data_IF_750607545777
#
_entry.id   IF_750607545777
#
_cell.length_a   1.000
_cell.length_b   1.000
_cell.length_c   1.000
_cell.angle_alpha   90.00
_cell.angle_beta   90.00
_cell.angle_gamma   90.00
#
_symmetry.space_group_name_H-M   'P 1'
#
loop_
_entity.id
_entity.type
_entity.pdbx_description
1 polymer ?
#
# COMPACT_ATOMS: atom_id res chain seq x y z
N UNK A 1 -75.60 9.23 21.51
CA UNK A 1 -75.99 10.24 21.53
C UNK A 1 -75.36 11.26 20.35
N UNK A 2 -76.10 11.19 18.92
CA UNK A 2 -76.53 12.63 18.63
C UNK A 2 -74.86 13.32 18.28
N UNK A 3 -74.95 13.97 17.02
CA UNK A 3 -75.71 14.26 15.93
C UNK A 3 -74.59 14.21 14.26
N UNK A 4 -75.68 13.72 13.65
CA UNK A 4 -74.99 13.67 12.13
C UNK A 4 -75.53 15.84 11.69
N UNK A 5 -74.46 16.44 10.94
CA UNK A 5 -75.13 17.12 9.58
C UNK A 5 -74.32 16.78 8.89
N UNK A 6 -74.71 16.82 7.89
CA UNK A 6 -74.68 16.65 5.91
C UNK A 6 -74.70 18.45 5.92
N UNK A 7 -73.78 18.23 4.37
CA UNK A 7 -73.98 19.10 3.28
C UNK A 7 -73.25 19.46 1.77
N UNK A 8 -73.13 18.93 0.75
CA UNK A 8 -74.20 18.90 -0.53
C UNK A 8 -74.07 20.16 -0.59
N UNK A 9 -73.55 20.14 -2.16
CA UNK A 9 -73.54 20.45 -3.29
C UNK A 9 -72.63 22.30 -3.99
N UNK A 10 -72.01 21.98 -5.26
CA UNK A 10 -72.78 22.34 -6.48
C UNK A 10 -71.20 21.97 -7.50
N UNK A 11 -71.60 21.72 -8.18
CA UNK A 11 -70.91 21.24 -9.54
C UNK A 11 -71.30 22.62 -10.30
N UNK A 12 -70.01 22.83 -11.43
CA UNK A 12 -69.90 23.74 -12.21
C UNK A 12 -69.03 22.73 -13.27
N UNK A 13 -70.08 22.94 -14.43
CA UNK A 13 -68.97 22.36 -15.90
C UNK A 13 -68.85 23.49 -16.39
N UNK A 14 -67.03 23.62 -16.96
CA UNK A 14 -67.05 24.47 -17.91
C UNK A 14 -65.81 23.57 -18.84
N UNK A 15 -66.64 23.51 -20.04
CA UNK A 15 -66.16 23.11 -21.25
C UNK A 15 -65.14 24.11 -22.06
N UNK A 16 -63.67 23.91 -22.22
CA UNK A 16 -62.87 24.72 -22.71
C UNK A 16 -62.41 23.57 -23.66
N UNK A 17 -62.19 23.72 -24.88
CA UNK A 17 -61.84 23.43 -26.36
C UNK A 17 -60.05 23.26 -26.06
N UNK A 18 -59.61 22.08 -26.40
CA UNK A 18 -57.97 22.21 -26.40
C UNK A 18 -57.33 22.03 -27.89
N UNK A 19 -56.74 22.74 -28.19
CA UNK A 19 -56.35 22.52 -29.77
C UNK A 19 -54.79 21.92 -29.35
N UNK A 20 -54.61 20.93 -30.31
CA UNK A 20 -53.40 20.30 -30.34
C UNK A 20 -52.11 21.07 -31.00
N UNK A 21 -51.47 21.81 -30.30
CA UNK A 21 -49.83 21.70 -31.35
C UNK A 21 -49.12 20.68 -30.36
N UNK A 22 -48.70 19.97 -31.65
CA UNK A 22 -47.81 19.00 -31.80
C UNK A 22 -46.29 19.60 -31.48
N UNK A 23 -45.66 19.26 -30.14
CA UNK A 23 -44.24 19.67 -30.59
C UNK A 23 -43.52 18.37 -30.52
N UNK A 24 -42.50 18.43 -31.24
CA UNK A 24 -41.73 17.46 -31.39
C UNK A 24 -40.12 17.74 -30.32
N UNK A 25 -40.62 17.20 -28.69
CA UNK A 25 -39.41 16.86 -28.18
C UNK A 25 -38.27 16.00 -28.59
N UNK A 26 -37.35 16.18 -29.36
CA UNK A 26 -36.10 16.06 -29.73
C UNK A 26 -35.17 15.80 -27.57
N UNK A 27 -35.50 14.59 -28.00
CA UNK A 27 -35.19 13.73 -26.79
C UNK A 27 -32.69 14.34 -26.72
N UNK A 28 -32.66 15.17 -26.57
CA UNK A 28 -30.87 15.29 -25.90
C UNK A 28 -30.98 14.23 -25.14
N UNK A 29 -30.13 13.46 -25.52
CA UNK A 29 -29.49 12.58 -25.00
C UNK A 29 -28.15 13.21 -24.37
N UNK A 30 -28.22 13.67 -22.74
CA UNK A 30 -26.72 14.70 -22.03
C UNK A 30 -26.49 12.74 -21.93
N UNK A 31 -25.38 12.75 -22.91
CA UNK A 31 -24.38 11.83 -22.35
C UNK A 31 -23.26 12.76 -21.61
N UNK A 32 -24.16 13.00 -19.93
CA UNK A 32 -22.65 13.57 -19.36
C UNK A 32 -21.61 12.92 -18.88
N UNK A 33 -20.70 12.94 -19.73
CA UNK A 33 -19.34 12.58 -19.44
C UNK A 33 -18.95 13.53 -18.42
N UNK A 34 -19.15 13.38 -17.21
CA UNK A 34 -18.04 14.06 -15.98
C UNK A 34 -16.81 13.42 -16.35
N UNK A 35 -15.44 14.08 -16.94
CA UNK A 35 -14.71 14.03 -16.71
C UNK A 35 -14.03 14.80 -15.51
N UNK A 36 -13.81 13.31 -14.92
CA UNK A 36 -12.92 13.52 -13.12
C UNK A 36 -12.12 14.38 -13.32
N UNK A 37 -11.56 15.68 -12.92
CA UNK A 37 -10.58 16.86 -13.11
C UNK A 37 -9.62 15.60 -11.69
N UNK A 38 -8.30 15.72 -12.79
CA UNK A 38 -7.31 15.01 -11.90
C UNK A 38 -6.94 16.31 -10.87
N UNK A 39 -6.32 15.82 -9.93
CA UNK A 39 -5.55 16.78 -9.01
C UNK A 39 -5.22 16.21 -7.51
N UNK A 40 -5.41 16.90 -6.13
CA UNK A 40 -4.86 16.42 -4.91
C UNK A 40 -5.86 17.63 -4.60
N UNK A 41 -6.52 16.71 -3.40
CA UNK A 41 -7.36 17.29 -2.04
C UNK A 41 -6.70 17.34 -0.90
N UNK A 42 -6.40 18.35 -0.24
CA UNK A 42 -5.97 18.11 1.10
C UNK A 42 -7.00 18.41 2.28
N UNK A 43 -6.95 17.53 3.17
CA UNK A 43 -7.76 17.63 4.43
C UNK A 43 -7.46 17.72 5.61
N UNK A 44 -7.64 18.20 6.64
CA UNK A 44 -7.32 18.06 8.03
C UNK A 44 -7.70 17.09 8.29
N UNK A 45 -6.91 16.18 9.25
CA UNK A 45 -7.03 14.92 9.61
C UNK A 45 -6.71 14.74 11.04
N UNK A 46 -5.97 15.87 11.93
CA UNK A 46 -6.21 15.80 13.31
C UNK A 46 -4.53 16.25 13.14
N UNK A 47 -3.87 16.43 15.01
CA UNK A 47 -2.62 15.83 15.25
C UNK A 47 -2.09 15.27 15.53
N UNK A 48 -1.00 15.22 16.23
CA UNK A 48 0.09 13.50 16.57
C UNK A 48 0.90 14.44 17.24
N UNK A 49 1.84 14.66 18.26
CA UNK A 49 3.14 15.06 18.58
C UNK A 49 3.27 16.20 18.41
N UNK A 50 2.17 17.31 18.70
CA UNK A 50 2.25 18.38 18.26
C UNK A 50 2.34 18.95 16.78
N UNK A 51 2.25 18.25 16.06
CA UNK A 51 2.08 18.70 14.36
C UNK A 51 0.55 18.25 14.03
N UNK A 52 0.05 18.97 13.06
CA UNK A 52 -0.71 18.38 11.94
C UNK A 52 -0.92 17.39 11.34
N UNK A 53 -1.68 16.46 11.30
CA UNK A 53 -2.23 15.45 10.52
C UNK A 53 -2.79 15.91 9.33
N UNK A 54 -2.21 15.47 7.93
CA UNK A 54 -3.42 15.64 6.58
C UNK A 54 -3.43 14.40 6.08
N UNK A 55 -4.95 14.36 5.20
CA UNK A 55 -5.16 13.34 4.10
C UNK A 55 -5.14 14.13 3.07
N UNK A 56 -4.63 13.49 2.21
CA UNK A 56 -4.29 13.51 1.00
C UNK A 56 -5.44 12.89 0.11
N UNK A 57 -5.93 13.33 -0.97
CA UNK A 57 -6.47 12.71 -1.91
C UNK A 57 -5.68 12.89 -3.32
N UNK A 58 -5.27 11.83 -3.77
CA UNK A 58 -4.83 11.71 -5.28
C UNK A 58 -5.48 11.32 -6.10
N UNK A 59 -6.35 11.97 -7.45
CA UNK A 59 -6.92 11.55 -8.58
C UNK A 59 -6.49 11.79 -9.63
N UNK A 60 -6.08 10.69 -10.24
CA UNK A 60 -6.12 10.87 -12.02
C UNK A 60 -7.01 11.31 -12.58
N UNK A 61 -7.11 11.30 -14.14
CA UNK A 61 -8.19 11.61 -15.37
C UNK A 61 -9.31 10.41 -15.16
N UNK A 62 -8.40 9.42 -14.90
CA UNK A 62 -9.66 8.04 -15.16
C UNK A 62 -10.76 8.02 -14.20
N UNK A 63 -10.36 8.97 -12.90
CA UNK A 63 -10.86 8.96 -11.41
C UNK A 63 -10.36 7.78 -10.46
N UNK A 64 -9.22 7.44 -10.87
CA UNK A 64 -8.65 6.14 -10.01
C UNK A 64 -8.38 7.42 -8.97
N UNK A 65 -8.02 6.91 -7.49
CA UNK A 65 -8.72 7.59 -6.21
C UNK A 65 -6.96 6.89 -5.39
N UNK A 66 -5.93 8.01 -5.23
CA UNK A 66 -5.37 6.90 -4.01
C UNK A 66 -5.34 8.34 -2.89
N UNK A 67 -5.47 7.26 -1.36
CA UNK A 67 -5.56 8.47 -0.36
C UNK A 67 -4.22 8.34 0.37
N UNK A 68 -3.37 9.24 0.86
CA UNK A 68 -2.59 9.27 1.74
C UNK A 68 -2.14 9.52 2.99
N UNK A 69 -2.31 9.77 3.91
CA UNK A 69 -1.82 10.62 5.06
C UNK A 69 -0.20 10.79 5.73
N UNK A 70 -0.15 12.10 5.97
CA UNK A 70 1.58 12.14 6.31
C UNK A 70 1.69 11.78 7.63
N UNK A 71 0.62 11.19 8.62
CA UNK A 71 1.00 10.38 9.36
C UNK A 71 1.84 9.03 8.81
N UNK A 72 3.29 8.37 9.19
CA UNK A 72 3.52 7.24 8.42
C UNK A 72 3.57 7.39 7.06
N UNK A 73 3.69 8.54 6.34
CA UNK A 73 3.27 8.16 5.00
C UNK A 73 2.60 6.98 4.14
N UNK A 74 1.21 7.04 5.60
CA UNK A 74 0.54 5.58 5.45
C UNK A 74 -0.36 5.92 3.68
N UNK A 75 -0.32 5.32 3.07
CA UNK A 75 -1.65 4.73 2.21
C UNK A 75 -2.76 4.30 2.71
N UNK A 76 -3.96 4.98 3.02
CA UNK A 76 -5.01 4.24 3.32
C UNK A 76 -6.11 4.09 2.55
N UNK A 77 -6.13 4.46 1.30
CA UNK A 77 -7.30 3.53 0.15
C UNK A 77 -6.68 4.12 -0.67
N UNK A 78 -7.16 2.71 -1.79
CA UNK A 78 -6.57 3.07 -2.94
C UNK A 78 -7.93 2.75 -4.06
N UNK A 79 -9.16 3.59 -4.57
CA UNK A 79 -9.86 3.18 -5.27
C UNK A 79 -9.87 3.15 -6.40
N UNK A 80 -10.15 1.96 -7.25
CA UNK A 80 -10.20 1.70 -8.49
C UNK A 80 -11.74 0.74 -8.84
N UNK A 81 -11.95 1.28 -9.87
CA UNK A 81 -13.14 -0.12 -10.68
C UNK A 81 -12.53 -0.94 -10.64
N UNK A 82 -13.99 -1.99 -10.75
CA UNK A 82 -13.72 -3.35 -11.16
C UNK A 82 -13.96 -3.71 -12.69
N UNK A 83 -14.06 -4.95 -13.67
CA UNK A 83 -15.05 -5.02 -14.69
C UNK A 83 -16.04 -4.44 -15.14
N UNK A 84 -16.93 -4.26 -14.35
CA UNK A 84 -18.45 -3.89 -14.07
C UNK A 84 -18.57 -2.52 -13.82
N UNK A 85 -17.57 -1.96 -13.42
CA UNK A 85 -17.08 -0.25 -13.01
C UNK A 85 -17.24 0.45 -12.00
N UNK A 86 -17.65 -1.30 -11.00
CA UNK A 86 -17.61 -0.79 -9.50
C UNK A 86 -16.36 -0.56 -8.89
N UNK A 87 -16.78 0.69 -8.27
CA UNK A 87 -15.46 1.04 -7.29
C UNK A 87 -15.30 1.09 -6.16
N UNK A 88 -14.05 -0.12 -5.96
CA UNK A 88 -13.79 -0.47 -4.43
C UNK A 88 -12.30 0.01 -3.72
N UNK A 89 -11.73 0.34 -2.64
CA UNK A 89 -10.78 0.32 -2.21
C UNK A 89 -9.74 -0.92 -2.34
N UNK A 90 -8.88 -1.36 -2.65
CA UNK A 90 -8.03 -2.37 -3.19
C UNK A 90 -6.78 -2.73 -2.14
N UNK A 91 -7.45 -1.65 -1.07
CA UNK A 91 -6.49 -1.50 0.05
C UNK A 91 -6.90 -1.76 1.42
N UNK A 92 -6.03 -2.24 2.06
CA UNK A 92 -6.69 -2.52 3.67
C UNK A 92 -6.03 -0.98 4.15
N UNK A 93 -7.30 -0.16 4.88
CA UNK A 93 -6.64 0.65 5.65
C UNK A 93 -8.08 1.45 6.62
N UNK A 94 -7.31 2.92 7.08
CA UNK A 94 -8.95 3.29 8.16
C UNK A 94 -9.15 4.97 7.92
N UNK A 95 -10.66 5.48 7.92
CA UNK A 95 -11.05 6.32 7.74
C UNK A 95 -10.47 7.59 8.84
N UNK A 96 -9.86 7.29 9.67
CA UNK A 96 -9.50 8.48 11.06
C UNK A 96 -7.78 8.16 11.10
N UNK A 97 -7.67 9.26 11.93
CA UNK A 97 -5.78 8.82 12.42
C UNK A 97 -6.10 8.37 13.85
N UNK A 98 -7.09 8.57 14.26
CA UNK A 98 -7.88 7.74 15.78
C UNK A 98 -7.17 5.97 15.90
N UNK A 99 -7.71 5.47 14.30
CA UNK A 99 -7.20 3.92 14.17
C UNK A 99 -6.01 3.74 13.95
N UNK A 100 -5.60 4.47 12.97
CA UNK A 100 -3.88 4.39 13.56
C UNK A 100 -2.78 4.42 14.47
N UNK A 101 -3.10 5.80 15.24
CA UNK A 101 -2.79 5.65 16.69
C UNK A 101 -2.69 3.85 17.55
N UNK A 102 -4.02 3.84 17.00
CA UNK A 102 -4.24 1.69 18.07
C UNK A 102 -3.03 1.03 17.34
N UNK A 103 -1.80 1.23 16.51
CA UNK A 103 -0.87 0.44 16.66
C UNK A 103 -1.50 -0.78 15.72
N UNK A 104 -2.03 -0.12 14.53
CA UNK A 104 -2.44 -1.54 13.37
C UNK A 104 -0.87 -2.08 13.43
N UNK A 105 -0.79 -3.33 12.23
CA UNK A 105 0.02 -4.26 11.15
C UNK A 105 0.79 -3.31 10.31
N UNK A 106 0.99 -2.22 10.51
CA UNK A 106 1.66 -1.42 9.48
C UNK A 106 0.80 -0.98 8.21
N UNK A 107 -0.63 -1.20 8.11
CA UNK A 107 -1.25 -0.51 7.32
C UNK A 107 -1.01 0.36 6.36
N UNK A 108 -0.34 0.05 4.99
CA UNK A 108 0.09 1.28 4.45
C UNK A 108 1.07 2.28 4.17
N UNK A 109 1.56 1.86 5.56
CA UNK A 109 2.55 2.77 6.04
C UNK A 109 3.84 2.59 4.98
N UNK A 110 4.76 3.86 5.23
CA UNK A 110 6.28 4.21 4.85
C UNK A 110 7.56 2.64 5.64
N UNK A 111 7.88 2.22 5.17
CA UNK A 111 8.67 1.75 6.66
C UNK A 111 10.17 1.53 6.13
N UNK A 112 10.83 1.89 7.81
CA UNK A 112 12.09 2.61 7.69
C UNK A 112 12.25 2.87 9.33
N UNK A 113 13.72 2.95 9.82
CA UNK A 113 15.43 3.32 8.61
C UNK A 113 14.98 2.15 7.92
N UNK A 114 14.95 0.50 8.38
CA UNK A 114 15.08 -0.51 7.88
C UNK A 114 14.12 -1.39 7.98
N UNK A 115 13.74 -1.33 6.91
CA UNK A 115 12.20 -2.48 6.40
C UNK A 115 12.88 -3.99 6.55
N UNK A 116 11.53 -4.50 7.16
CA UNK A 116 11.47 -5.51 7.68
C UNK A 116 12.94 -5.88 8.63
N UNK A 117 13.36 -7.68 9.11
CA UNK A 117 13.85 -7.65 10.19
C UNK A 117 15.54 -7.54 10.16
N UNK A 118 16.34 -7.04 11.39
CA UNK A 118 17.63 -7.48 11.55
C UNK A 118 17.75 -8.32 12.85
N UNK A 119 18.42 -9.23 12.89
CA UNK A 119 18.72 -10.54 13.89
C UNK A 119 19.41 -10.06 15.14
N UNK A 120 18.47 -10.32 16.28
CA UNK A 120 19.21 -10.28 17.52
C UNK A 120 18.99 -8.28 17.83
N UNK A 121 18.39 -7.57 16.80
CA UNK A 121 17.97 -6.44 17.63
C UNK A 121 19.77 -5.73 16.86
N UNK A 122 20.84 -6.36 16.35
CA UNK A 122 21.83 -5.64 16.14
C UNK A 122 22.69 -5.62 14.82
N UNK A 123 23.34 -4.44 14.46
CA UNK A 123 24.71 -5.35 13.12
C UNK A 123 25.97 -4.61 14.03
N UNK A 124 27.07 -4.97 13.01
CA UNK A 124 28.48 -4.28 13.44
C UNK A 124 28.65 -3.29 11.79
N UNK A 125 29.31 -2.20 12.11
CA UNK A 125 29.38 -1.07 11.07
C UNK A 125 30.68 -0.43 11.81
N UNK A 126 31.55 -0.84 10.61
CA UNK A 126 33.53 -0.22 11.15
C UNK A 126 33.61 -0.57 12.44
N UNK A 127 34.10 -1.92 12.69
CA UNK A 127 34.07 -2.62 13.95
C UNK A 127 33.04 -2.12 15.09
N UNK A 128 32.47 -1.04 14.88
CA UNK A 128 31.35 -0.93 16.20
C UNK A 128 30.22 -1.69 16.06
N UNK A 129 29.97 -2.22 17.11
CA UNK A 129 28.30 -2.55 17.44
C UNK A 129 27.42 -1.72 17.95
N UNK A 130 26.09 -1.95 17.04
CA UNK A 130 25.19 -0.93 17.33
C UNK A 130 23.69 -1.79 18.05
N UNK A 131 23.37 -1.12 19.17
CA UNK A 131 22.24 -1.98 19.18
C UNK A 131 20.64 -1.36 18.67
N UNK A 132 19.70 -1.76 18.13
CA UNK A 132 18.64 -1.31 18.18
C UNK A 132 17.78 -1.38 18.88
N UNK A 133 16.10 -1.31 18.86
CA UNK A 133 14.80 -1.53 19.66
C UNK A 133 14.75 -3.18 19.41
N UNK A 134 14.53 -3.92 20.29
CA UNK A 134 14.40 -5.21 19.63
C UNK A 134 12.35 -5.55 20.40
N UNK A 135 11.76 -5.16 19.05
CA UNK A 135 10.60 -4.80 18.93
C UNK A 135 9.55 -6.31 18.56
N UNK A 136 9.99 -7.16 18.15
CA UNK A 136 9.78 -8.23 17.53
C UNK A 136 10.42 -9.59 18.49
N UNK A 137 9.71 -10.08 19.63
CA UNK A 137 10.90 -10.80 20.61
C UNK A 137 12.34 -10.41 20.68
N UNK A 138 13.60 -11.30 20.12
CA UNK A 138 14.72 -10.70 20.06
C UNK A 138 15.27 -9.95 19.21
N UNK A 139 14.39 -9.63 17.97
CA UNK A 139 15.03 -9.11 17.18
C UNK A 139 14.26 -7.54 16.68
N UNK A 140 14.90 -6.66 15.82
CA UNK A 140 14.26 -5.71 15.57
C UNK A 140 13.41 -6.05 14.36
N UNK A 141 12.19 -5.13 13.96
CA UNK A 141 11.43 -4.92 13.33
C UNK A 141 11.07 -3.80 12.37
N UNK A 142 11.31 -3.76 10.94
CA UNK A 142 10.19 -2.33 10.55
C UNK A 142 10.84 -0.72 11.08
N UNK A 143 11.96 -0.85 11.63
CA UNK A 143 12.86 0.56 12.10
C UNK A 143 12.72 0.83 13.82
N UNK A 144 12.18 -0.29 14.22
CA UNK A 144 12.25 -0.39 15.82
C UNK A 144 10.66 0.13 16.50
N UNK A 145 10.69 0.54 17.91
CA UNK A 145 9.57 1.52 18.40
C UNK A 145 8.58 2.35 17.63
N UNK A 146 9.77 3.07 17.26
CA UNK A 146 8.85 4.91 16.51
C UNK A 146 9.74 4.55 15.06
N UNK A 147 9.18 3.61 14.63
CA UNK A 147 9.63 3.57 13.00
C UNK A 147 9.13 4.83 12.23
N UNK A 148 9.35 5.06 10.69
CA UNK A 148 8.70 5.76 9.67
C UNK A 148 7.29 5.60 9.80
N UNK A 149 6.65 4.28 9.95
CA UNK A 149 5.00 4.35 10.34
C UNK A 149 4.29 5.16 11.41
N UNK A 150 5.60 6.20 12.26
CA UNK A 150 4.42 6.47 13.58
C UNK A 150 5.28 7.80 13.75
N UNK A 151 5.80 8.53 12.37
CA UNK A 151 5.96 9.59 12.42
C UNK A 151 5.82 10.76 11.67
N UNK A 152 4.83 11.83 11.78
CA UNK A 152 4.92 13.28 11.08
C UNK A 152 5.60 13.74 10.15
N UNK A 153 5.46 13.02 9.00
CA UNK A 153 6.24 13.73 7.73
C UNK A 153 5.85 15.28 7.56
N UNK A 154 7.03 15.99 6.87
CA UNK A 154 6.47 17.41 6.39
C UNK A 154 6.36 16.55 4.41
N UNK A 155 5.24 17.43 4.62
CA UNK A 155 4.22 17.02 3.23
C UNK A 155 4.08 18.25 2.67
N UNK A 156 4.18 18.23 1.17
CA UNK A 156 4.49 19.12 -0.05
C UNK A 156 3.15 18.34 -1.04
N UNK A 157 2.57 19.47 -1.54
CA UNK A 157 2.32 18.74 -3.00
C UNK A 157 2.94 19.57 -3.93
N UNK A 158 2.91 18.34 -5.14
CA UNK A 158 3.88 18.39 -5.84
C UNK A 158 2.95 19.05 -7.07
N UNK A 159 3.06 18.24 -8.47
CA UNK A 159 1.85 18.76 -9.78
C UNK A 159 0.69 18.26 -9.44
N UNK A 160 -0.35 18.89 -9.92
CA UNK A 160 -1.55 18.88 -9.50
C UNK A 160 -2.24 18.09 -11.06
N UNK A 161 -1.36 18.23 -12.39
CA UNK A 161 -1.83 17.44 -14.13
C UNK A 161 -1.28 16.19 -13.47
N UNK A 162 -0.21 15.89 -13.01
CA UNK A 162 0.29 14.36 -12.63
C UNK A 162 0.21 14.15 -11.07
N UNK A 163 -0.87 13.51 -10.12
CA UNK A 163 -0.86 14.08 -8.97
C UNK A 163 0.27 13.39 -7.95
N UNK A 164 1.17 14.73 -7.07
CA UNK A 164 2.21 14.12 -6.84
C UNK A 164 2.54 14.80 -4.97
N UNK A 165 2.61 13.63 -4.24
CA UNK A 165 2.43 14.28 -3.20
C UNK A 165 3.91 13.62 -3.06
N UNK A 166 5.06 14.86 -2.05
CA UNK A 166 6.45 14.37 -1.56
C UNK A 166 6.40 14.95 -0.06
N UNK A 167 6.99 14.14 0.28
CA UNK A 167 6.57 13.80 2.17
C UNK A 167 8.75 13.75 2.46
N UNK A 168 8.79 14.30 3.48
CA UNK A 168 10.57 14.71 3.93
C UNK A 168 10.46 14.43 5.44
N UNK A 169 11.41 13.46 6.12
CA UNK A 169 11.63 13.33 7.48
C UNK A 169 13.04 13.43 7.28
N UNK A 170 13.69 13.93 8.88
CA UNK A 170 14.75 13.75 9.17
C UNK A 170 15.06 12.90 10.38
N UNK A 171 15.79 11.76 9.82
CA UNK A 171 15.63 10.63 11.29
C UNK A 171 17.15 10.90 11.67
N UNK A 172 17.26 11.24 13.00
CA UNK A 172 18.02 12.02 13.75
C UNK A 172 19.23 10.71 14.20
N UNK A 173 20.38 11.36 14.29
CA UNK A 173 21.56 10.52 15.04
C UNK A 173 21.29 9.93 16.21
N UNK A 174 20.79 8.20 16.19
CA UNK A 174 20.49 7.42 16.98
C UNK A 174 19.14 7.05 17.32
N UNK A 175 18.44 7.51 16.54
CA UNK A 175 16.90 6.91 16.44
C UNK A 175 16.86 6.06 16.33
N UNK A 176 16.33 5.11 17.29
CA UNK A 176 16.12 3.37 16.88
C UNK A 176 16.97 2.87 17.63
N UNK A 177 18.22 3.69 17.72
CA UNK A 177 19.13 3.28 17.72
C UNK A 177 20.64 3.44 16.60
N UNK A 178 20.26 3.82 15.39
CA UNK A 178 20.62 3.92 13.94
C UNK A 178 21.69 5.04 14.16
N UNK A 179 23.00 4.77 13.46
CA UNK A 179 23.82 6.08 13.14
C UNK A 179 23.16 6.76 12.07
N UNK A 180 24.04 7.99 12.56
CA UNK A 180 23.72 9.42 11.49
C UNK A 180 22.54 10.28 11.94
N UNK A 181 22.29 10.67 11.02
CA UNK A 181 21.15 12.00 10.57
C UNK A 181 20.89 11.25 9.45
N UNK A 182 19.81 10.67 8.79
CA UNK A 182 19.37 10.47 7.66
C UNK A 182 18.11 11.66 7.06
N UNK A 183 18.35 11.94 6.01
CA UNK A 183 17.48 13.04 5.42
C UNK A 183 16.51 11.69 4.33
N UNK A 184 15.67 11.84 4.79
CA UNK A 184 14.40 10.91 3.66
C UNK A 184 13.17 11.92 2.81
N UNK A 185 13.26 11.66 1.46
CA UNK A 185 12.67 12.30 0.46
C UNK A 185 11.64 11.15 0.25
N UNK A 186 10.50 10.96 0.35
CA UNK A 186 9.70 9.76 -0.51
C UNK A 186 8.88 11.02 -1.37
N UNK A 187 8.25 10.23 -2.83
CA UNK A 187 7.18 11.07 -3.38
C UNK A 187 6.51 10.02 -4.07
N UNK A 188 5.36 10.06 -3.92
CA UNK A 188 4.34 9.34 -4.12
C UNK A 188 3.65 9.96 -6.02
N UNK A 189 3.14 9.76 -6.63
CA UNK A 189 2.89 9.93 -7.94
C UNK A 189 1.95 9.02 -8.55
N UNK A 190 0.72 9.51 -8.85
CA UNK A 190 -0.61 9.27 -9.39
C UNK A 190 -0.34 9.38 -11.04
N UNK A 191 -0.53 8.30 -12.08
CA UNK A 191 -0.42 8.76 -13.33
C UNK A 191 -1.62 8.66 -14.06
N UNK A 192 -1.65 8.76 -15.13
CA UNK A 192 -2.80 9.01 -16.08
C UNK A 192 -2.77 7.10 -16.63
N UNK A 193 -1.87 6.87 -16.40
CA UNK A 193 -1.63 5.29 -16.67
C UNK A 193 -2.10 4.04 -16.04
N UNK A 194 -2.91 5.01 -14.24
CA UNK A 194 -3.54 4.22 -13.15
C UNK A 194 -2.02 3.53 -12.27
N UNK A 195 -0.55 3.97 -12.66
CA UNK A 195 0.18 3.99 -11.79
C UNK A 195 0.19 4.94 -10.36
N UNK A 196 0.81 4.24 -9.14
CA UNK A 196 0.86 4.63 -8.03
C UNK A 196 2.70 4.26 -8.32
N UNK A 197 3.19 5.10 -8.81
CA UNK A 197 4.50 5.29 -8.61
C UNK A 197 5.17 6.36 -6.52
N UNK A 198 6.11 5.22 -6.37
CA UNK A 198 6.86 5.58 -4.72
C UNK A 198 8.49 5.57 -5.26
N UNK A 199 8.99 6.65 -5.07
CA UNK A 199 10.37 7.25 -5.13
C UNK A 199 10.97 7.63 -3.91
N UNK A 200 11.86 6.76 -3.37
CA UNK A 200 12.73 6.88 -2.46
C UNK A 200 13.97 7.62 -2.67
N UNK A 201 14.57 8.90 -1.68
CA UNK A 201 15.48 9.04 -1.71
C UNK A 201 15.74 9.55 -0.60
N UNK A 202 17.15 9.12 0.15
CA UNK A 202 17.99 9.29 1.07
C UNK A 202 19.45 9.96 1.15
N UNK A 203 20.28 10.87 1.89
CA UNK A 203 21.55 10.96 2.21
C UNK A 203 21.66 10.87 3.92
N UNK A 204 22.60 10.86 3.99
CA UNK A 204 23.15 10.53 5.36
C UNK A 204 24.46 11.28 5.84
N UNK A 205 24.95 11.86 7.07
CA UNK A 205 25.87 12.30 7.06
C UNK A 205 27.08 10.71 7.89
N UNK A 206 26.76 9.90 8.22
CA UNK A 206 27.44 9.07 8.95
C UNK A 206 27.01 7.39 8.27
N UNK A 207 28.14 6.78 7.86
CA UNK A 207 27.49 5.23 7.18
C UNK A 207 26.27 4.52 8.16
N UNK A 208 24.98 3.84 7.72
CA UNK A 208 24.38 3.85 8.37
C UNK A 208 23.34 2.63 7.53
N UNK A 209 22.43 1.58 7.89
CA UNK A 209 21.66 0.72 6.95
C UNK A 209 20.28 1.46 6.85
N UNK A 210 19.73 1.55 5.81
CA UNK A 210 19.30 2.07 5.10
C UNK A 210 18.36 0.82 3.99
N UNK A 211 16.66 0.98 4.67
CA UNK A 211 15.85 -0.21 3.50
C UNK A 211 15.02 0.44 3.34
N UNK A 212 14.15 0.96 2.55
CA UNK A 212 12.56 1.60 2.77
C UNK A 212 11.97 0.86 1.74
N UNK A 213 10.80 0.69 2.05
CA UNK A 213 9.36 0.56 1.76
C UNK A 213 8.21 0.65 1.88
N UNK A 214 6.93 0.29 1.37
CA UNK A 214 6.03 0.36 1.51
C UNK A 214 5.00 -0.56 2.23
N UNK A 215 4.70 -1.00 3.15
CA UNK A 215 3.77 -2.02 3.79
C UNK A 215 1.89 -2.02 3.13
N UNK A 216 1.67 -1.48 1.56
CA UNK A 216 0.07 -1.88 1.82
C UNK A 216 -0.18 -3.21 1.77
N UNK A 217 -1.35 -3.28 2.50
CA UNK A 217 -2.39 -5.00 2.34
C UNK A 217 -2.96 -4.47 1.09
N UNK A 218 -2.96 -5.40 0.28
CA UNK A 218 -3.89 -5.39 -0.95
C UNK A 218 -4.57 -6.71 -0.67
N UNK A 219 -5.97 -6.45 -1.25
CA UNK A 219 -6.97 -7.39 -1.92
C UNK A 219 -7.64 -7.00 -3.11
N UNK A 220 -7.23 -7.22 -4.09
CA UNK A 220 -7.93 -7.01 -5.67
C UNK A 220 -9.34 -7.58 -5.94
N UNK A 221 -9.96 -8.13 -4.84
CA UNK A 221 -11.70 -7.82 -4.68
C UNK A 221 -11.87 -6.72 -4.07
N UNK A 222 -11.29 -5.98 -3.83
CA UNK A 222 -11.98 -5.24 -3.06
C UNK A 222 -12.68 -4.43 -2.03
N UNK A 223 -13.02 -6.49 -1.81
CA UNK A 223 -13.57 -6.43 -0.42
C UNK A 223 -13.48 -7.54 0.39
N UNK A 224 -12.85 -7.26 1.42
CA UNK A 224 -12.34 -8.18 2.34
C UNK A 224 -13.04 -9.59 3.13
N UNK A 225 -14.82 -9.68 3.24
CA UNK A 225 -14.70 -10.68 2.92
C UNK A 225 -14.48 -11.98 2.15
N UNK A 226 -13.82 -11.46 1.56
CA UNK A 226 -13.02 -12.37 0.25
C UNK A 226 -11.47 -12.71 0.81
N UNK A 227 -10.73 -13.58 0.87
CA UNK A 227 -9.83 -13.85 1.09
C UNK A 227 -8.87 -13.93 -0.49
N UNK A 228 -7.77 -13.63 -0.18
CA UNK A 228 -6.74 -13.62 -0.91
C UNK A 228 -6.08 -15.13 -2.02
N UNK A 229 -6.78 -15.88 -1.46
CA UNK A 229 -5.68 -17.37 -2.09
C UNK A 229 -6.39 -17.39 -2.96
N UNK A 230 -7.70 -17.16 -4.02
CA UNK A 230 -7.74 -16.97 -5.05
C UNK A 230 -7.28 -16.06 -6.12
N UNK A 231 -6.43 -15.37 -5.46
CA UNK A 231 -5.23 -14.45 -6.48
C UNK A 231 -4.12 -15.15 -6.99
N UNK A 232 -4.42 -14.94 -8.33
CA UNK A 232 -3.37 -15.56 -9.10
C UNK A 232 -2.29 -14.55 -9.12
N UNK A 233 -0.94 -15.03 -8.59
CA UNK A 233 0.86 -14.35 -8.37
C UNK A 233 1.69 -14.95 -9.16
N UNK A 234 2.25 -14.58 -9.81
CA UNK A 234 3.29 -14.65 -10.60
C UNK A 234 4.72 -13.27 -9.92
N UNK A 235 5.94 -13.87 -9.91
CA UNK A 235 6.99 -13.42 -9.32
C UNK A 235 8.42 -13.94 -9.97
N UNK A 236 9.19 -12.42 -10.40
CA UNK A 236 10.32 -13.12 -11.47
C UNK A 236 11.45 -13.10 -10.51
N UNK A 237 11.27 -14.32 -10.09
CA UNK A 237 12.30 -15.00 -8.81
C UNK A 237 12.78 -16.36 -9.21
N UNK A 238 14.21 -16.49 -9.78
CA UNK A 238 14.27 -18.05 -9.27
C UNK A 238 14.55 -18.63 -7.94
N UNK A 239 15.12 -17.57 -7.21
CA UNK A 239 14.95 -17.78 -5.55
C UNK A 239 14.56 -17.18 -4.50
N UNK A 240 14.71 -17.77 -3.25
CA UNK A 240 14.25 -16.93 -2.38
C UNK A 240 15.29 -17.19 -1.20
N UNK A 241 15.49 -16.23 -0.03
CA UNK A 241 15.84 -16.05 1.44
C UNK A 241 15.55 -16.96 2.70
N UNK A 242 15.62 -18.50 2.58
CA UNK A 242 14.75 -19.26 3.70
C UNK A 242 15.17 -18.32 4.77
N UNK A 243 13.94 -18.57 6.10
CA UNK A 243 14.05 -18.40 7.46
C UNK A 243 14.57 -19.17 8.37
N UNK A 244 14.82 -18.55 9.76
CA UNK A 244 14.46 -19.47 10.89
C UNK A 244 13.31 -19.32 11.56
N UNK A 245 12.82 -19.97 12.71
CA UNK A 245 11.81 -20.10 12.95
C UNK A 245 11.31 -18.31 14.00
N UNK A 246 12.05 -17.55 13.70
CA UNK A 246 11.81 -16.22 14.76
C UNK A 246 11.93 -15.17 12.87
N UNK A 247 11.47 -15.70 11.70
CA UNK A 247 11.25 -15.45 10.21
C UNK A 247 12.80 -14.34 9.93
N UNK A 248 14.12 -14.67 10.37
CA UNK A 248 15.53 -13.89 10.33
C UNK A 248 15.87 -14.91 9.06
N UNK A 249 16.07 -14.76 7.72
CA UNK A 249 17.19 -15.31 7.14
C UNK A 249 18.08 -15.89 7.36
N UNK A 250 18.36 -17.31 7.23
CA UNK A 250 19.35 -17.63 7.07
C UNK A 250 20.90 -17.62 6.90
N UNK A 251 20.36 -16.99 5.84
CA UNK A 251 22.26 -16.49 4.94
C UNK A 251 22.51 -17.34 3.86
N UNK A 252 21.25 -18.16 3.48
CA UNK A 252 20.83 -19.07 2.09
C UNK A 252 20.10 -18.48 1.04
N UNK A 253 20.71 -18.57 -0.27
CA UNK A 253 19.65 -18.13 -1.52
C UNK A 253 19.48 -19.69 -1.52
N UNK A 254 18.30 -19.79 -1.91
CA UNK A 254 17.55 -21.27 -2.07
C UNK A 254 16.80 -20.88 -3.04
N UNK A 255 16.88 -21.99 -4.12
CA UNK A 255 16.16 -21.75 -5.09
C UNK A 255 14.47 -22.64 -4.92
N UNK A 256 13.67 -21.78 -5.80
CA UNK A 256 12.12 -21.72 -5.61
C UNK A 256 11.80 -23.48 -6.27
N UNK A 257 12.45 -23.42 -7.43
CA UNK A 257 11.82 -24.63 -8.20
C UNK A 257 11.45 -26.14 -7.50
N UNK A 258 10.50 -26.20 -8.15
CA UNK A 258 9.76 -27.71 -7.15
C UNK A 258 9.39 -27.40 -5.95
N UNK A 259 9.14 -26.45 -5.38
CA UNK A 259 8.78 -25.93 -3.84
C UNK A 259 7.95 -25.32 -3.89
N UNK A 260 6.92 -25.60 -2.79
CA UNK A 260 5.93 -24.28 -2.71
C UNK A 260 6.00 -22.64 -3.11
N UNK A 261 7.07 -21.78 -2.64
CA UNK A 261 7.74 -20.92 -3.06
C UNK A 261 8.09 -20.68 -4.48
N UNK A 262 7.76 -21.86 -5.49
CA UNK A 262 7.76 -21.68 -7.12
C UNK A 262 6.23 -20.96 -7.81
N UNK A 263 6.83 -19.34 -7.73
CA UNK A 263 5.78 -18.78 -8.23
C UNK A 263 6.53 -17.70 -9.74
N UNK A 264 7.76 -18.80 -10.44
CA UNK A 264 7.72 -18.47 -11.98
C UNK A 264 7.10 -18.57 -13.01
N UNK A 265 6.27 -19.19 -12.55
CA UNK A 265 5.02 -19.28 -13.54
C UNK A 265 3.63 -18.87 -12.39
N UNK A 266 2.44 -18.28 -13.16
CA UNK A 266 1.35 -17.45 -12.67
C UNK A 266 -0.08 -18.97 -11.62
N UNK A 267 0.14 -18.91 -10.27
CA UNK A 267 -0.41 -19.89 -9.78
C UNK A 267 -1.35 -19.14 -8.75
N UNK A 268 -2.27 -19.68 -8.56
CA UNK A 268 -3.41 -19.13 -7.30
C UNK A 268 -2.58 -19.47 -5.82
N UNK A 269 -2.87 -18.39 -5.34
CA UNK A 269 -1.49 -18.11 -3.61
C UNK A 269 -2.14 -19.21 -2.92
N UNK A 270 -3.53 -20.10 -2.67
CA UNK A 270 -4.19 -20.81 -2.16
C UNK A 270 -3.47 -22.27 -2.34
N UNK A 271 -2.79 -22.48 -3.53
CA UNK A 271 -2.79 -23.35 -4.28
C UNK A 271 -1.55 -24.46 -3.31
N UNK A 272 -0.87 -24.28 -3.13
CA UNK A 272 0.21 -24.48 -1.98
C UNK A 272 0.51 -23.75 -0.61
N UNK A 273 0.04 -22.80 0.01
CA UNK A 273 -0.21 -22.12 0.93
C UNK A 273 0.01 -22.92 2.44
N UNK A 274 -0.84 -24.23 2.12
CA UNK A 274 -0.96 -25.27 3.65
C UNK A 274 1.03 -25.69 3.60
N UNK A 275 1.24 -26.21 2.47
CA UNK A 275 2.55 -26.54 2.73
C UNK A 275 3.47 -25.58 3.19
N UNK A 276 3.04 -24.35 3.57
CA UNK A 276 4.21 -23.25 3.98
C UNK A 276 3.49 -23.03 5.59
N UNK A 277 4.73 -23.34 6.42
CA UNK A 277 4.31 -23.40 7.63
C UNK A 277 4.27 -21.82 8.09
N UNK A 278 3.04 -21.77 8.32
CA UNK A 278 2.71 -20.17 9.16
C UNK A 278 2.27 -19.24 7.74
N UNK A 279 2.30 -19.74 6.47
CA UNK A 279 1.86 -19.25 5.50
C UNK A 279 3.53 -18.20 4.67
N UNK A 280 2.97 -17.89 3.65
CA UNK A 280 3.78 -17.25 2.93
C UNK A 280 4.41 -15.54 3.84
N UNK A 281 5.99 -15.44 4.36
CA UNK A 281 6.03 -14.25 4.78
C UNK A 281 7.73 -14.40 4.68
N UNK A 282 8.08 -14.19 3.34
CA UNK A 282 9.16 -14.52 2.85
C UNK A 282 9.94 -13.47 1.70
N UNK A 283 11.44 -13.16 1.56
CA UNK A 283 11.64 -12.47 0.93
C UNK A 283 12.04 -13.35 -0.75
N UNK A 284 11.55 -12.94 -2.13
CA UNK A 284 12.02 -13.56 -3.09
C UNK A 284 12.92 -12.99 -3.55
N UNK A 285 14.11 -13.20 -4.24
CA UNK A 285 15.46 -12.75 -4.70
C UNK A 285 15.17 -12.64 -5.76
N UNK A 286 14.76 -11.31 -6.63
CA UNK A 286 14.39 -11.00 -8.06
C UNK A 286 15.47 -10.96 -9.16
N UNK A 287 15.40 -11.59 -10.03
CA UNK A 287 16.09 -11.95 -11.02
C UNK A 287 16.44 -10.56 -12.08
N UNK A 288 17.51 -9.87 -11.44
CA UNK A 288 18.29 -9.21 -11.97
C UNK A 288 19.64 -9.11 -12.37
N UNK A 289 19.74 -8.21 -13.00
CA UNK A 289 21.28 -7.84 -13.60
C UNK A 289 21.52 -6.93 -13.37
N UNK A 290 21.00 -5.53 -12.76
CA UNK A 290 21.31 -4.35 -12.17
C UNK A 290 20.01 -3.66 -11.69
N UNK A 291 20.49 -2.57 -11.32
CA UNK A 291 19.58 -1.63 -10.32
C UNK A 291 18.04 -0.90 -11.32
N UNK A 292 18.13 -1.22 -12.66
CA UNK A 292 16.79 -0.78 -13.62
C UNK A 292 16.03 -1.09 -13.38
N UNK A 293 15.04 -0.22 -13.56
CA UNK A 293 13.83 -0.44 -13.33
C UNK A 293 12.77 -1.57 -14.46
N UNK A 294 12.28 -2.92 -13.74
CA UNK A 294 11.71 -3.70 -14.00
C UNK A 294 10.50 -4.46 -13.80
N UNK A 295 9.65 -4.71 -14.27
CA UNK A 295 8.40 -5.51 -13.52
C UNK A 295 8.91 -6.83 -13.08
N UNK A 296 8.37 -7.35 -12.19
CA UNK A 296 9.32 -8.07 -11.40
C UNK A 296 7.91 -9.13 -11.02
N UNK A 297 6.51 -9.01 -10.47
CA UNK A 297 5.18 -9.34 -10.08
C UNK A 297 4.43 -8.85 -10.64
N UNK A 298 3.31 -9.89 -10.88
CA UNK A 298 1.96 -9.35 -11.03
C UNK A 298 1.14 -10.38 -10.51
N UNK A 299 0.03 -9.51 -9.79
CA UNK A 299 -1.46 -10.22 -9.53
C UNK A 299 -2.70 -9.76 -9.70
N UNK A 300 -3.57 -11.13 -10.15
CA UNK A 300 -4.99 -10.44 -10.55
C UNK A 300 -6.21 -11.26 -9.75
N UNK A 301 -7.04 -10.83 -9.72
CA UNK A 301 -8.19 -11.47 -9.38
C UNK A 301 -9.35 -11.79 -10.45
N UNK A 302 -9.95 -13.07 -10.94
CA UNK A 302 -10.32 -13.12 -11.82
C UNK A 302 -11.88 -12.89 -11.77
N UNK A 303 -12.56 -12.47 -10.46
CA UNK A 303 -13.40 -12.25 -9.96
C UNK A 303 -13.89 -11.14 -10.27
N UNK A 304 -12.75 -9.79 -9.58
CA UNK A 304 -13.05 -8.47 -10.13
C UNK A 304 -13.05 -8.25 -11.36
N UNK A 305 -11.55 -8.59 -12.14
CA UNK A 305 -10.94 -8.34 -13.03
C UNK A 305 -9.56 -7.77 -13.03
N UNK A 306 -9.63 -7.28 -11.75
CA UNK A 306 -8.01 -6.59 -11.62
C UNK A 306 -6.87 -7.17 -11.56
N UNK A 307 -5.95 -6.00 -12.04
CA UNK A 307 -4.81 -6.77 -11.92
C UNK A 307 -3.69 -6.18 -11.91
N UNK A 308 -2.42 -6.03 -10.94
CA UNK A 308 -2.11 -5.32 -10.52
C UNK A 308 -0.33 -5.86 -10.99
N UNK A 309 0.53 -4.88 -11.17
CA UNK A 309 1.39 -5.06 -11.78
C UNK A 309 2.76 -4.36 -11.20
N UNK A 310 3.70 -4.71 -10.67
CA UNK A 310 4.77 -4.41 -9.60
C UNK A 310 6.26 -4.30 -10.44
N UNK A 311 6.58 -2.61 -10.41
CA UNK A 311 7.77 -2.90 -11.39
C UNK A 311 9.01 -2.04 -10.16
N UNK A 312 9.74 -2.53 -9.96
CA UNK A 312 10.82 -1.80 -8.76
C UNK A 312 12.39 -2.12 -9.61
N UNK A 313 13.08 -1.36 -8.64
CA UNK A 313 14.35 -1.00 -8.67
C UNK A 313 15.30 -2.10 -7.35
N UNK A 314 14.77 -2.51 -6.59
CA UNK A 314 14.55 -3.05 -5.50
C UNK A 314 15.41 -4.60 -6.08
N UNK A 315 16.61 -5.07 -5.02
CA UNK A 315 16.96 -6.45 -5.47
C UNK A 315 15.80 -7.42 -4.92
N UNK A 316 15.07 -7.17 -3.85
CA UNK A 316 13.93 -8.61 -3.15
C UNK A 316 12.82 -8.02 -2.93
N UNK A 317 11.62 -8.95 -2.92
CA UNK A 317 10.25 -8.61 -2.79
C UNK A 317 9.81 -9.33 -1.68
N UNK A 318 9.20 -9.05 -0.80
CA UNK A 318 9.30 -9.45 0.46
C UNK A 318 7.20 -9.97 0.05
N UNK A 319 7.27 -10.78 0.06
CA UNK A 319 5.41 -11.93 -0.03
C UNK A 319 5.26 -12.10 1.24
N UNK A 320 3.75 -11.21 1.37
CA UNK A 320 3.15 -11.56 3.34
C UNK A 320 1.80 -11.71 2.84
N UNK A 321 1.20 -12.93 3.23
CA UNK A 321 0.06 -13.40 3.08
C UNK A 321 -0.89 -13.21 4.16
N UNK A 322 -0.62 -11.79 5.10
CA UNK A 322 -1.53 -11.58 6.23
C UNK A 322 -1.88 -12.89 7.21
N UNK A 323 -0.96 -13.67 7.10
CA UNK A 323 -0.83 -14.56 8.41
C UNK A 323 -0.89 -14.13 9.83
N UNK A 324 -0.72 -12.96 10.00
CA UNK A 324 -0.71 -12.69 11.62
C UNK A 324 -2.45 -11.65 11.39
N UNK A 325 -3.09 -11.54 10.73
CA UNK A 325 -4.49 -10.73 11.12
C UNK A 325 -5.26 -11.75 11.57
N UNK A 326 -5.95 -11.12 12.82
CA UNK A 326 -6.77 -11.76 13.96
C UNK A 326 -8.02 -11.02 13.78
N UNK A 327 -8.32 -10.48 12.90
CA UNK A 327 -9.60 -9.44 13.14
C UNK A 327 -9.68 -8.33 13.87
N UNK A 328 -9.40 -8.27 14.58
CA UNK A 328 -8.94 -6.78 15.65
C UNK A 328 -9.24 -6.06 15.20
N UNK A 329 -8.17 -5.62 13.90
CA UNK A 329 -8.88 -4.36 13.28
C UNK A 329 -9.95 -4.46 12.24
N UNK A 330 -10.98 -3.14 12.05
CA UNK A 330 -11.91 -3.12 11.16
C UNK A 330 -11.63 -2.12 10.37
N UNK A 331 -11.73 -2.26 8.79
CA UNK A 331 -11.17 -1.63 7.78
C UNK A 331 -12.24 -0.12 7.39
N UNK A 332 -11.90 0.42 7.11
CA UNK A 332 -12.61 1.77 6.40
C UNK A 332 -14.52 1.04 5.91
N UNK A 333 -14.48 -0.36 5.38
CA UNK A 333 -16.01 -0.55 5.14
C UNK A 333 -16.48 -1.15 6.00
N UNK A 334 -16.12 -1.01 7.67
CA UNK A 334 -16.34 -1.57 8.59
C UNK A 334 -16.09 -3.17 9.00
N UNK A 335 -15.47 -3.87 8.38
CA UNK A 335 -15.32 -5.14 8.03
C UNK A 335 -13.79 -5.54 9.41
N UNK A 336 -13.82 -6.87 9.83
CA UNK A 336 -12.75 -7.12 10.54
C UNK A 336 -11.99 -7.63 9.03
N UNK A 337 -10.27 -7.46 10.01
CA UNK A 337 -9.23 -7.54 9.08
C UNK A 337 -9.02 -9.02 9.16
N UNK A 338 -9.51 -9.89 9.23
CA UNK A 338 -9.24 -11.70 8.99
C UNK A 338 -7.80 -12.08 8.06
N UNK A 339 -7.13 -13.36 9.10
CA UNK A 339 -6.21 -13.98 8.66
C UNK A 339 -6.53 -14.06 6.90
N UNK A 340 -5.71 -14.04 5.52
CA UNK A 340 -5.61 -13.50 4.58
C UNK A 340 -6.45 -13.25 3.87
N UNK A 341 -7.12 -11.89 4.64
CA UNK A 341 -8.20 -11.54 3.74
C UNK A 341 -7.72 -10.02 3.35
N UNK A 342 -5.51 -9.85 2.93
CA UNK A 342 -5.19 -8.80 2.35
C UNK A 342 -3.87 -10.00 2.07
N UNK A 343 -2.73 -9.19 2.00
CA UNK A 343 -1.56 -9.89 1.13
C UNK A 343 -0.55 -8.56 1.05
N UNK A 344 0.83 -8.22 1.37
CA UNK A 344 1.58 -7.55 0.78
C UNK A 344 2.42 -7.49 0.19
N UNK A 345 3.14 -6.96 -0.51
CA UNK A 345 4.15 -7.19 -2.13
C UNK A 345 5.26 -5.75 -2.18
N UNK A 346 6.12 -6.12 -0.84
CA UNK A 346 7.08 -4.94 -0.62
C UNK A 346 8.36 -5.00 -1.18
N UNK A 347 8.70 -4.30 -2.22
CA UNK A 347 9.89 -4.30 -2.71
C UNK A 347 10.94 -3.68 -1.44
N UNK A 348 12.65 -4.49 -1.53
CA UNK A 348 13.19 -3.64 -0.51
C UNK A 348 14.41 -4.61 -0.98
N UNK A 349 15.78 -4.45 -0.32
CA UNK A 349 16.50 -4.99 0.11
C UNK A 349 16.33 -6.08 0.76
N UNK A 350 17.49 -7.09 0.95
CA UNK A 350 16.94 -8.60 1.87
C UNK A 350 17.01 -7.90 3.67
N UNK A 351 16.10 -8.42 3.89
CA UNK A 351 16.27 -8.27 5.33
C UNK A 351 17.37 -9.27 6.04
N UNK A 352 17.90 -8.64 6.95
CA UNK A 352 19.28 -8.88 7.85
C UNK A 352 20.35 -8.93 6.85
N UNK A 353 20.29 -7.90 5.51
CA UNK A 353 21.49 -7.73 4.95
C UNK A 353 22.85 -6.81 5.90
N UNK A 354 22.55 -6.11 6.68
CA UNK A 354 23.61 -5.64 7.84
C UNK A 354 24.59 -6.86 8.45
N UNK A 355 24.18 -8.02 8.58
CA UNK A 355 24.74 -9.51 9.20
C UNK A 355 24.91 -10.55 8.57
N UNK A 356 24.67 -9.83 7.21
CA UNK A 356 24.88 -11.35 6.24
C UNK A 356 25.93 -10.57 4.71
N UNK A 357 26.69 -11.27 5.06
CA UNK A 357 27.85 -10.37 4.01
C UNK A 357 27.73 -10.83 2.22
N UNK A 358 27.18 -11.84 2.32
CA UNK A 358 26.62 -12.58 0.62
C UNK A 358 25.61 -12.00 0.21
N UNK A 359 24.42 -10.86 0.97
CA UNK A 359 23.81 -10.24 0.63
C UNK A 359 23.53 -8.62 -0.01
N UNK A 360 23.34 -7.88 -0.95
CA UNK A 360 23.27 -7.09 -1.41
C UNK A 360 23.33 -5.97 -0.24
N UNK A 361 24.79 -5.01 -0.18
CA UNK A 361 24.98 -3.84 0.83
C UNK A 361 23.45 -3.25 0.90
N UNK A 362 23.06 -3.02 2.35
CA UNK A 362 22.23 -2.00 2.43
C UNK A 362 22.78 -0.80 3.31
N UNK A 363 24.11 -0.44 3.35
CA UNK A 363 24.92 0.61 3.95
C UNK A 363 25.14 1.36 3.16
N UNK A 364 24.07 2.84 3.57
CA UNK A 364 24.82 4.15 2.77
C UNK A 364 25.65 5.11 3.68
N UNK A 365 26.56 5.63 2.78
CA UNK A 365 27.65 5.93 3.08
C UNK A 365 27.79 7.83 3.04
N UNK A 366 28.32 8.26 3.93
CA UNK A 366 28.34 9.68 3.47
C UNK A 366 28.96 10.36 2.19
N UNK A 367 27.82 11.26 1.26
CA UNK A 367 28.25 11.69 -0.10
C UNK A 367 27.80 10.47 -0.98
N UNK A 368 27.24 9.38 -0.35
CA UNK A 368 26.17 8.19 -1.34
C UNK A 368 24.93 8.65 -1.79
N UNK A 369 24.28 8.59 -2.55
CA UNK A 369 22.65 8.74 -2.71
C UNK A 369 22.28 7.20 -2.83
N UNK A 370 21.16 7.08 -1.83
CA UNK A 370 19.87 5.87 -1.58
C UNK A 370 18.87 6.40 -3.35
N UNK A 371 18.85 5.33 -3.75
CA UNK A 371 17.52 5.87 -4.30
C UNK A 371 17.46 4.40 -4.91
N UNK A 372 15.54 4.52 -5.34
CA UNK A 372 14.64 3.79 -5.18
C UNK A 372 13.64 3.71 -5.80
N UNK A 373 13.35 2.91 -6.77
CA UNK A 373 11.73 3.17 -7.57
C UNK A 373 10.87 1.95 -7.08
N UNK A 374 10.00 2.08 -7.04
CA UNK A 374 8.29 0.71 -6.99
C UNK A 374 7.84 1.71 -8.07
N UNK A 375 7.05 1.14 -8.51
CA UNK A 375 5.29 1.39 -9.41
C UNK A 375 4.62 0.16 -9.18
N UNK A 376 3.39 0.49 -8.82
CA UNK A 376 2.56 -0.46 -8.87
C UNK A 376 1.50 -0.01 -9.98
N UNK A 377 1.13 -0.40 -11.12
CA UNK A 377 0.36 -0.38 -12.03
C UNK A 377 -1.24 -0.99 -11.66
N UNK A 378 -2.09 -0.62 -11.93
CA UNK A 378 -3.57 -1.20 -11.92
C UNK A 378 -3.71 -1.37 -13.64
N UNK A 379 -4.27 -2.08 -14.12
CA UNK A 379 -5.62 -2.36 -15.15
C UNK A 379 -6.63 -3.41 -14.65
N UNK A 380 -7.32 -3.65 -15.42
CA UNK A 380 -9.00 -4.16 -15.90
C UNK A 380 -8.66 -5.17 -16.71
N UNK A 381 -8.93 -6.31 -16.49
CA UNK A 381 -9.30 -7.22 -17.64
C UNK A 381 -10.64 -7.50 -17.93
N UNK A 382 -11.35 -7.15 -19.32
CA UNK A 382 -12.23 -7.40 -19.20
C UNK A 382 -12.81 -8.88 -19.49
#
# INVERSE_FOLDING_TARGET
MKKIISNLSFALLLTSMFTSCASNENKATNNDSTTTKAGIMKTDWGEFDGKKVYLYTLTNKNGVQVKITNYGGTVTSWITPDKNGNKSSIVIGFDSLQSYLQKPPYFGALIGRYGNRIGNAKFTLDEKAYQLAANDGKNSLHGGNKGFDKVVWDASIGDTSTPSLTLNYLSKDGEEGYPGNLHVTVQYTLTDDDELKIEYNAETDKATPVNLTNHSYFNLTGDINNTILDHTLMIDADNYTPVDSTLIPTGEIKSVKGTPFDFTTAKKIGRDIDLVKGGYDHNWVLNRKDSSLKLVATLSDSISGRKLEVSTTEPGLQFYTGNFLDGKFINHDGKPTNQHTALCMETQHFPNSPNQSNFPSTILKPGEKYHTVTIYKLSVNQ
#
